data_IF_786503467065
#
_entry.id   IF_786503467065
#
_cell.length_a   1.000
_cell.length_b   1.000
_cell.length_c   1.000
_cell.angle_alpha   90.00
_cell.angle_beta   90.00
_cell.angle_gamma   90.00
#
_symmetry.space_group_name_H-M   'P 1'
#
loop_
_entity.id
_entity.type
_entity.pdbx_description
1 polymer ?
#
# COMPACT_ATOMS: atom_id res chain seq x y z
N UNK A 1 29.21 4.18 14.25
CA UNK A 1 28.36 3.66 13.34
C UNK A 1 27.76 4.30 11.50
N UNK A 2 28.81 4.76 10.79
CA UNK A 2 28.07 5.29 9.75
C UNK A 2 27.51 4.57 8.99
N UNK A 3 26.72 5.03 7.92
CA UNK A 3 25.37 4.75 7.28
C UNK A 3 26.02 5.36 5.59
N UNK A 4 26.56 4.53 4.51
CA UNK A 4 26.72 4.84 3.34
C UNK A 4 25.51 4.22 2.61
N UNK A 5 25.40 4.94 1.11
CA UNK A 5 24.51 4.85 0.24
C UNK A 5 25.28 4.56 -1.03
N UNK A 6 25.27 3.24 -1.29
CA UNK A 6 25.72 2.24 -2.03
C UNK A 6 24.86 2.39 -3.80
N UNK A 7 23.98 2.95 -3.35
CA UNK A 7 23.11 3.26 -4.80
C UNK A 7 21.46 2.94 -4.31
N UNK A 8 20.40 3.37 -5.82
CA UNK A 8 19.38 3.92 -5.99
C UNK A 8 19.22 2.30 -6.68
N UNK A 9 18.21 1.91 -6.47
CA UNK A 9 17.36 0.41 -7.50
C UNK A 9 15.87 0.97 -7.26
N UNK A 10 15.59 0.40 -8.96
CA UNK A 10 13.82 0.60 -9.02
C UNK A 10 13.24 -0.94 -8.55
N UNK A 11 12.68 -0.80 -7.88
CA UNK A 11 11.93 -1.88 -7.19
C UNK A 11 10.76 -2.55 -7.97
N UNK A 12 10.16 -1.65 -8.70
CA UNK A 12 8.87 -1.64 -9.49
C UNK A 12 8.91 -0.24 -9.90
N UNK A 13 8.37 -0.39 -11.75
CA UNK A 13 8.00 0.42 -12.21
C UNK A 13 7.30 0.41 -13.84
N UNK A 14 5.53 0.48 -13.70
CA UNK A 14 4.73 0.20 -14.93
C UNK A 14 4.08 2.00 -15.18
N UNK A 15 4.71 1.96 -16.27
CA UNK A 15 3.38 3.64 -16.76
C UNK A 15 1.93 3.47 -16.81
N UNK A 16 1.19 2.61 -16.34
CA UNK A 16 0.24 2.39 -16.46
C UNK A 16 -0.57 2.23 -14.97
N UNK A 17 0.36 2.04 -13.93
CA UNK A 17 0.31 2.27 -12.62
C UNK A 17 0.83 3.82 -11.97
N UNK A 18 0.19 4.19 -11.55
CA UNK A 18 0.38 5.09 -9.86
C UNK A 18 0.83 4.24 -8.59
N UNK A 19 2.13 4.47 -8.19
CA UNK A 19 2.65 3.65 -6.69
C UNK A 19 2.86 4.96 -6.31
N UNK A 20 1.71 4.84 -5.01
CA UNK A 20 1.73 5.69 -4.06
C UNK A 20 2.97 6.08 -3.00
N UNK A 21 2.40 6.94 -2.15
CA UNK A 21 3.83 6.66 -0.83
C UNK A 21 3.74 5.92 0.03
N UNK A 22 4.03 5.36 0.69
CA UNK A 22 4.19 4.53 1.68
C UNK A 22 4.72 3.22 1.30
N UNK A 23 5.99 2.95 0.38
CA UNK A 23 6.02 1.18 0.78
C UNK A 23 7.03 1.08 1.95
N UNK A 24 6.76 -0.05 2.27
CA UNK A 24 7.28 -1.10 3.17
C UNK A 24 8.18 -1.88 2.88
N UNK A 25 9.59 -2.17 4.03
CA UNK A 25 10.02 -3.12 3.67
C UNK A 25 10.02 -3.96 5.00
N UNK A 26 10.35 -5.81 4.77
CA UNK A 26 10.48 -6.55 5.69
C UNK A 26 11.96 -7.45 5.10
N UNK A 27 12.78 -7.88 6.19
CA UNK A 27 13.34 -8.75 5.67
C UNK A 27 13.74 -9.74 6.09
N UNK A 28 14.48 -10.97 6.01
CA UNK A 28 14.82 -12.14 6.73
C UNK A 28 16.20 -12.50 7.03
N UNK A 29 16.56 -13.44 7.86
CA UNK A 29 17.61 -13.66 8.27
C UNK A 29 18.75 -14.29 6.77
N UNK A 30 17.93 -15.08 5.89
CA UNK A 30 18.90 -15.13 4.77
C UNK A 30 18.71 -13.99 3.86
N UNK A 31 18.49 -12.94 4.30
CA UNK A 31 18.37 -11.57 3.14
C UNK A 31 17.01 -11.92 2.31
N UNK A 32 15.87 -12.36 2.54
CA UNK A 32 14.93 -12.36 1.42
C UNK A 32 14.35 -11.14 1.88
N UNK A 33 14.08 -10.24 0.56
CA UNK A 33 13.38 -9.19 0.77
C UNK A 33 12.31 -8.95 0.55
N UNK A 34 11.20 -8.84 1.20
CA UNK A 34 10.10 -8.33 0.90
C UNK A 34 9.35 -7.12 0.80
N UNK A 35 8.64 -6.41 0.04
CA UNK A 35 8.45 -4.87 -0.61
C UNK A 35 7.03 -4.75 -0.83
N UNK A 36 5.75 -4.50 0.60
CA UNK A 36 4.59 -4.49 0.11
C UNK A 36 4.37 -2.62 -0.49
N UNK A 37 4.15 -2.23 -1.25
CA UNK A 37 3.84 -1.19 -1.92
C UNK A 37 1.88 -0.98 -2.45
N UNK A 38 1.36 0.20 -2.77
CA UNK A 38 0.85 -0.18 -3.41
C UNK A 38 0.20 0.68 -4.48
N UNK A 39 -0.59 0.28 -5.45
CA UNK A 39 -0.59 0.87 -7.09
C UNK A 39 -2.33 0.94 -7.43
N UNK A 40 -2.31 1.94 -8.34
CA UNK A 40 -3.66 2.12 -9.11
C UNK A 40 -3.74 2.38 -10.45
N UNK A 41 -5.00 2.19 -11.33
CA UNK A 41 -4.29 2.79 -12.77
C UNK A 41 -3.78 4.53 -12.71
N UNK A 42 -2.86 4.84 -13.41
CA UNK A 42 -2.80 6.05 -13.21
C UNK A 42 -3.80 6.46 -14.12
N UNK A 43 -4.49 7.88 -13.49
CA UNK A 43 -5.40 8.73 -13.71
C UNK A 43 -4.77 9.81 -14.61
N UNK A 44 -3.58 9.86 -14.90
CA UNK A 44 -2.86 11.11 -15.38
C UNK A 44 -3.43 11.32 -16.97
N UNK A 45 -3.59 10.45 -17.48
CA UNK A 45 -3.82 10.59 -19.09
C UNK A 45 -4.86 11.13 -19.34
N UNK A 46 -6.07 10.85 -17.96
CA UNK A 46 -7.67 11.41 -18.49
C UNK A 46 -7.20 13.18 -17.03
N UNK A 47 -6.21 13.32 -17.03
CA UNK A 47 -6.27 14.62 -16.25
C UNK A 47 -6.60 14.47 -15.09
N UNK A 48 -6.48 13.07 -14.24
CA UNK A 48 -6.90 13.18 -13.07
C UNK A 48 -5.94 12.79 -12.28
N UNK A 49 -5.65 13.61 -11.11
CA UNK A 49 -4.69 13.09 -10.06
C UNK A 49 -5.33 13.23 -8.37
N UNK A 50 -5.09 11.87 -8.07
CA UNK A 50 -5.55 11.68 -6.99
C UNK A 50 -4.86 10.95 -5.90
N UNK A 51 -4.69 11.22 -4.68
CA UNK A 51 -3.82 10.50 -3.48
C UNK A 51 -4.45 8.72 -3.24
N UNK A 52 -5.73 9.18 -3.48
CA UNK A 52 -6.55 7.83 -3.11
C UNK A 52 -7.65 7.39 -4.16
N UNK A 53 -7.67 5.94 -4.12
CA UNK A 53 -8.72 5.44 -5.05
C UNK A 53 -9.25 4.00 -4.29
N UNK A 54 -11.06 3.52 -4.46
CA UNK A 54 -11.14 2.72 -3.74
C UNK A 54 -10.46 1.31 -4.91
N UNK A 55 -10.48 1.47 -5.54
CA UNK A 55 -9.57 0.07 -6.47
C UNK A 55 -8.03 0.42 -6.29
N UNK A 56 -7.18 0.84 -5.34
CA UNK A 56 -6.35 0.95 -5.06
C UNK A 56 -5.50 -0.26 -4.75
N UNK A 57 -4.71 -1.30 -5.12
CA UNK A 57 -3.98 -2.49 -4.72
C UNK A 57 -2.85 -2.39 -4.07
N UNK A 58 -3.02 -3.51 -2.63
CA UNK A 58 -2.06 -3.74 -2.13
C UNK A 58 -1.21 -4.84 -2.80
N UNK A 59 -0.05 -4.40 -3.37
CA UNK A 59 1.07 -5.65 -3.70
C UNK A 59 2.13 -5.80 -2.53
N UNK A 60 2.83 -7.29 -3.07
CA UNK A 60 4.30 -7.71 -2.95
C UNK A 60 4.73 -8.31 -3.61
N UNK A 61 5.99 -7.88 -3.78
CA UNK A 61 7.30 -7.96 -4.79
C UNK A 61 8.15 -8.88 -3.56
N UNK A 62 9.12 -9.65 -4.21
CA UNK A 62 9.87 -10.17 -3.12
C UNK A 62 11.41 -10.34 -4.00
N UNK A 63 12.95 -10.31 -3.32
CA UNK A 63 13.54 -10.24 -3.89
C UNK A 63 14.39 -11.83 -2.71
N UNK A 64 15.08 -12.42 -3.65
CA UNK A 64 15.63 -13.62 -3.44
C UNK A 64 17.35 -13.53 -3.35
N UNK A 65 17.86 -12.07 -3.84
CA UNK A 65 19.16 -11.32 -3.72
C UNK A 65 19.73 -10.65 -3.45
N UNK A 66 19.16 -9.72 -2.28
CA UNK A 66 19.38 -8.75 -1.72
C UNK A 66 19.12 -7.84 -2.18
N UNK A 67 17.62 -7.62 -3.07
CA UNK A 67 16.99 -6.36 -3.62
C UNK A 67 17.94 -6.18 -5.27
N UNK A 68 18.67 -7.03 -5.45
CA UNK A 68 19.11 -7.05 -6.76
C UNK A 68 18.13 -7.42 -8.48
N UNK A 69 17.20 -8.24 -7.87
CA UNK A 69 16.43 -8.69 -8.87
C UNK A 69 15.24 -8.67 -8.15
N UNK A 70 13.72 -8.44 -8.61
CA UNK A 70 12.45 -8.55 -7.57
C UNK A 70 11.55 -9.10 -8.37
N UNK A 71 10.26 -10.07 -7.94
CA UNK A 71 9.61 -10.92 -8.72
C UNK A 71 8.21 -9.80 -8.98
N UNK A 72 7.71 -10.35 -10.08
CA UNK A 72 6.53 -9.43 -10.47
C UNK A 72 5.53 -9.61 -9.10
N UNK A 73 5.00 -8.33 -9.00
CA UNK A 73 4.08 -8.04 -7.71
C UNK A 73 2.30 -8.91 -7.84
N UNK A 74 2.69 -9.51 -6.83
CA UNK A 74 0.93 -10.02 -6.50
C UNK A 74 0.50 -9.47 -5.33
N UNK A 75 -1.22 -9.16 -5.84
CA UNK A 75 -1.61 -8.58 -5.82
C UNK A 75 -2.63 -9.41 -4.14
N UNK A 76 -2.66 -8.85 -3.13
CA UNK A 76 -2.95 -9.50 -1.71
C UNK A 76 -4.07 -8.59 -1.64
N UNK A 77 -4.40 -7.84 -1.05
CA UNK A 77 -5.52 -6.94 -0.99
C UNK A 77 -6.05 -5.48 -1.74
N UNK A 78 -7.46 -5.29 -1.63
CA UNK A 78 -8.21 -4.09 -2.48
C UNK A 78 -8.55 -3.02 -1.74
N UNK A 79 -8.57 -1.76 -2.12
CA UNK A 79 -9.28 -0.60 -1.15
C UNK A 79 -8.26 0.17 -0.19
N UNK A 80 -7.37 -0.61 -0.02
CA UNK A 80 -6.56 -0.67 1.80
C UNK A 80 -5.27 0.63 1.08
N UNK A 81 -4.75 1.35 2.35
CA UNK A 81 -4.35 2.23 2.11
C UNK A 81 -2.96 2.17 3.23
N UNK A 82 -1.95 2.87 2.71
CA UNK A 82 -1.15 2.82 4.02
C UNK A 82 -0.17 1.55 4.36
N UNK A 83 0.24 0.49 3.39
CA UNK A 83 0.50 -1.17 3.65
C UNK A 83 1.75 -0.52 4.31
N UNK A 84 1.58 -1.36 6.09
CA UNK A 84 1.91 -1.59 7.31
C UNK A 84 2.15 -2.98 7.20
N UNK A 85 3.67 -3.60 6.79
CA UNK A 85 3.84 -4.91 6.95
C UNK A 85 4.12 -5.34 8.37
N UNK A 86 4.24 -6.07 9.52
CA UNK A 86 5.32 -6.93 10.39
C UNK A 86 6.03 -8.25 9.95
N UNK A 87 6.75 -9.02 9.95
CA UNK A 87 6.68 -10.29 10.26
C UNK A 87 7.01 -10.70 11.69
N UNK A 88 6.63 -11.82 11.93
CA UNK A 88 6.82 -12.76 13.19
C UNK A 88 7.55 -14.30 12.72
N UNK A 89 8.15 -13.62 14.03
CA UNK A 89 9.55 -14.66 14.64
C UNK A 89 8.95 -16.28 13.60
N UNK A 90 7.74 -17.02 13.36
CA UNK A 90 7.43 -18.16 12.58
C UNK A 90 7.22 -18.02 10.63
N UNK A 91 8.26 -16.55 10.57
CA UNK A 91 7.56 -16.22 9.13
C UNK A 91 6.33 -15.43 8.78
N UNK A 92 5.67 -15.57 9.61
CA UNK A 92 3.58 -14.30 9.05
C UNK A 92 4.06 -13.35 9.08
N UNK A 93 3.45 -12.85 7.91
CA UNK A 93 3.68 -11.20 7.26
C UNK A 93 1.95 -11.03 7.76
N UNK A 94 1.64 -9.78 9.08
CA UNK A 94 0.99 -9.11 9.15
C UNK A 94 0.87 -7.78 9.00
N UNK A 95 -0.32 -8.01 8.20
CA UNK A 95 -0.62 -6.43 7.79
C UNK A 95 -1.93 -5.75 8.44
N UNK A 96 -1.00 -4.56 8.89
CA UNK A 96 -2.25 -3.71 9.34
C UNK A 96 -2.39 -2.59 8.19
N UNK A 97 -3.16 -1.53 7.91
CA UNK A 97 -4.07 -1.03 7.28
C UNK A 97 -5.20 -0.34 7.49
N UNK A 98 -6.24 0.44 6.66
CA UNK A 98 -7.08 1.09 6.44
C UNK A 98 -7.19 1.19 5.21
N UNK A 99 -8.76 1.42 5.25
CA UNK A 99 -9.60 1.46 3.86
C UNK A 99 -10.72 2.95 4.21
N UNK A 100 -11.00 3.45 2.75
CA UNK A 100 -11.78 3.87 2.96
C UNK A 100 -13.23 4.01 1.98
N UNK A 101 -14.54 3.79 2.63
CA UNK A 101 -15.80 3.22 1.81
C UNK A 101 -16.32 4.36 0.88
N UNK A 102 -16.50 4.17 -0.20
CA UNK A 102 -17.93 4.65 -0.65
C UNK A 102 -18.78 4.11 -0.35
N UNK A 103 -19.48 5.45 0.83
CA UNK A 103 -20.82 5.20 1.29
C UNK A 103 -21.59 6.31 1.27
N UNK A 104 -23.13 5.96 1.11
CA UNK A 104 -24.75 6.69 0.52
C UNK A 104 -24.03 7.88 1.69
N UNK A 105 -24.71 9.31 1.18
CA UNK A 105 -24.84 10.70 1.69
C UNK A 105 -25.39 10.16 3.51
N UNK A 106 -26.57 9.22 3.31
CA UNK A 106 -27.49 8.86 4.82
C UNK A 106 -25.98 8.55 5.76
N UNK A 107 -25.61 7.41 5.28
CA UNK A 107 -24.03 6.87 5.70
C UNK A 107 -23.17 7.74 6.73
N UNK A 108 -22.44 8.42 5.93
CA UNK A 108 -21.74 9.34 6.35
C UNK A 108 -21.83 10.45 7.61
N UNK A 109 -23.15 10.57 7.44
CA UNK A 109 -23.59 11.95 8.68
C UNK A 109 -23.75 11.21 9.81
N UNK A 110 -23.42 9.91 10.09
CA UNK A 110 -23.67 9.08 11.63
C UNK A 110 -22.30 9.67 12.41
N UNK A 111 -21.10 9.67 11.60
CA UNK A 111 -19.89 9.38 12.54
C UNK A 111 -19.35 11.25 12.50
N UNK A 112 -19.83 11.59 13.66
CA UNK A 112 -19.25 13.46 13.50
C UNK A 112 -17.89 13.39 13.28
N UNK A 113 -17.50 14.20 12.59
CA UNK A 113 -15.99 14.43 12.45
C UNK A 113 -15.94 15.28 11.31
N UNK A 114 -15.74 16.89 10.95
CA UNK A 114 -15.40 18.10 9.84
C UNK A 114 -14.29 17.52 9.36
N UNK A 115 -14.23 17.39 8.37
CA UNK A 115 -13.54 18.01 7.21
C UNK A 115 -13.01 17.13 6.01
N UNK A 116 -14.20 16.99 5.15
CA UNK A 116 -13.98 16.81 3.73
C UNK A 116 -14.14 17.89 3.11
N UNK A 117 -13.44 18.16 1.70
CA UNK A 117 -12.97 19.08 0.46
C UNK A 117 -13.57 18.19 -0.40
N UNK A 118 -15.04 18.59 -1.50
CA UNK A 118 -15.28 18.59 -2.15
C UNK A 118 -15.58 17.29 -2.72
N UNK A 119 -16.97 16.13 -2.54
CA UNK A 119 -17.24 15.33 -3.33
C UNK A 119 -16.53 14.02 -3.32
N UNK A 120 -16.21 13.88 -1.48
CA UNK A 120 -16.28 12.66 -1.23
C UNK A 120 -16.77 12.42 0.05
N UNK A 121 -18.11 11.85 0.01
CA UNK A 121 -19.24 11.35 1.42
C UNK A 121 -18.79 10.53 2.23
N UNK A 122 -18.22 10.98 3.21
CA UNK A 122 -17.61 9.78 4.56
C UNK A 122 -16.19 9.32 4.60
N UNK A 123 -15.13 10.07 5.27
CA UNK A 123 -14.24 9.32 5.60
C UNK A 123 -15.01 8.71 6.48
N UNK A 124 -14.74 6.92 6.60
CA UNK A 124 -15.32 6.42 7.78
C UNK A 124 -13.42 5.74 7.92
N UNK A 125 -13.27 5.89 9.28
CA UNK A 125 -12.29 5.72 9.47
C UNK A 125 -12.20 4.41 10.21
N UNK A 126 -12.03 3.11 9.32
CA UNK A 126 -11.89 1.99 9.76
C UNK A 126 -10.72 1.72 10.32
N UNK A 127 -10.35 1.93 11.77
CA UNK A 127 -8.64 1.44 12.05
C UNK A 127 -8.70 0.06 12.26
N UNK A 128 -7.88 -0.53 11.37
CA UNK A 128 -7.91 -2.11 11.79
C UNK A 128 -8.28 -3.21 10.74
N UNK A 129 -8.45 -2.71 9.66
CA UNK A 129 -8.23 -4.34 8.73
C UNK A 129 -7.00 -4.85 9.08
N UNK A 130 -7.01 -6.32 9.79
CA UNK A 130 -5.86 -7.25 9.64
C UNK A 130 -5.96 -8.32 8.73
N UNK A 131 -5.01 -7.93 7.68
CA UNK A 131 -5.31 -8.99 6.63
C UNK A 131 -3.52 -9.88 6.84
N UNK A 132 -3.62 -11.30 6.68
CA UNK A 132 -2.46 -11.89 6.60
C UNK A 132 -2.12 -12.76 5.27
N UNK A 133 -0.96 -12.20 5.49
CA UNK A 133 -0.30 -12.70 3.75
C UNK A 133 0.49 -13.34 4.00
N UNK A 134 0.12 -14.96 2.89
CA UNK A 134 1.49 -15.84 2.99
C UNK A 134 2.46 -15.51 1.95
#
# INVERSE_FOLDING_TARGET
MSVEIEGCRTIYKNPRYYCGAGPLIVCDEDAQVVVAFRRVLSGLDAGHMGHWHPATESCLTRSGDAGETWSVPEVFAAGNQCPCLTRLRNGTLVHSTHRMELVPEEVAVGEGGAGAQGALVGDAYGYGDLAVAR
#
